data_IF_661156587476
#
_entry.id   IF_661156587476
#
_cell.length_a   1.000
_cell.length_b   1.000
_cell.length_c   1.000
_cell.angle_alpha   90.00
_cell.angle_beta   90.00
_cell.angle_gamma   90.00
#
_symmetry.space_group_name_H-M   'P 1'
#
loop_
_entity.id
_entity.type
_entity.pdbx_description
1 polymer ?
#
# COMPACT_ATOMS: atom_id res chain seq x y z
N UNK A 1 2.75 -7.30 15.20
CA UNK A 1 3.27 -7.88 14.05
C UNK A 1 4.61 -8.67 14.73
N UNK A 2 5.24 -8.97 14.78
CA UNK A 2 6.64 -9.78 15.12
C UNK A 2 7.45 -9.40 14.05
N UNK A 3 8.76 -8.69 14.34
CA UNK A 3 10.00 -9.17 13.77
C UNK A 3 10.69 -10.39 12.98
N UNK A 4 11.21 -10.01 11.97
CA UNK A 4 12.19 -11.54 11.70
C UNK A 4 13.47 -11.00 11.23
N UNK A 5 14.28 -11.83 11.81
CA UNK A 5 15.35 -11.65 12.20
C UNK A 5 16.16 -12.69 10.84
N UNK A 6 16.94 -12.27 10.08
CA UNK A 6 17.82 -13.24 9.13
C UNK A 6 18.97 -12.06 8.88
N UNK A 7 20.29 -13.03 9.18
CA UNK A 7 21.82 -12.71 9.29
C UNK A 7 21.74 -10.99 9.88
N UNK A 8 21.50 -11.06 11.58
CA UNK A 8 21.41 -10.06 12.57
C UNK A 8 20.58 -8.45 11.65
N UNK A 9 19.85 -8.83 10.86
CA UNK A 9 18.77 -7.81 9.79
C UNK A 9 17.63 -7.67 10.41
N UNK A 10 16.75 -6.96 11.23
CA UNK A 10 15.49 -7.30 11.42
C UNK A 10 14.46 -6.80 9.96
N UNK A 11 13.21 -7.35 10.17
CA UNK A 11 12.05 -6.89 8.89
C UNK A 11 11.18 -6.87 10.02
N UNK A 12 10.49 -6.11 9.04
CA UNK A 12 8.65 -6.01 9.69
C UNK A 12 7.96 -6.18 9.02
N UNK A 13 6.67 -6.20 8.66
CA UNK A 13 5.86 -6.34 7.95
C UNK A 13 5.42 -4.94 7.63
N UNK A 14 5.76 -4.24 6.54
CA UNK A 14 5.15 -2.77 6.13
C UNK A 14 3.63 -2.86 4.85
N UNK A 15 2.86 -2.42 5.39
CA UNK A 15 0.93 -2.56 5.10
C UNK A 15 1.70 -1.06 3.87
N UNK A 16 1.03 -1.65 2.69
CA UNK A 16 1.41 -0.73 1.82
C UNK A 16 -0.45 0.16 1.90
N UNK A 17 -1.52 -0.33 1.86
CA UNK A 17 -2.06 0.56 2.32
C UNK A 17 -2.41 0.29 3.61
N UNK A 18 -2.12 1.93 4.77
CA UNK A 18 -2.25 1.19 6.26
C UNK A 18 -3.60 2.34 6.56
N UNK A 19 -4.10 2.32 7.79
CA UNK A 19 -5.65 2.66 8.32
C UNK A 19 -5.56 3.87 8.06
N UNK A 20 -4.63 4.89 7.59
CA UNK A 20 -4.55 6.15 7.21
C UNK A 20 -5.19 6.43 5.64
N UNK A 21 -4.39 5.42 4.79
CA UNK A 21 -5.00 5.81 3.76
C UNK A 21 -6.21 5.12 3.38
N UNK A 22 -6.84 4.30 4.22
CA UNK A 22 -7.69 3.36 3.70
C UNK A 22 -8.89 4.76 4.62
N UNK A 23 -9.00 5.00 5.45
CA UNK A 23 -9.85 5.76 5.81
C UNK A 23 -9.69 7.39 4.92
N UNK A 24 -8.98 8.02 4.85
CA UNK A 24 -8.89 8.69 3.14
C UNK A 24 -8.99 8.42 1.74
N UNK A 25 -9.77 7.10 1.78
CA UNK A 25 -10.30 6.62 0.31
C UNK A 25 -11.49 6.16 0.63
N UNK A 26 -12.61 7.22 0.20
CA UNK A 26 -14.63 6.29 0.19
C UNK A 26 -14.18 5.16 -1.00
N UNK A 27 -13.31 5.18 -2.22
CA UNK A 27 -13.05 4.12 -2.55
C UNK A 27 -13.30 2.48 -1.46
N UNK A 28 -11.92 2.44 -0.88
CA UNK A 28 -11.86 1.45 0.08
C UNK A 28 -12.01 0.75 0.63
N UNK A 29 -13.09 2.45 1.37
CA UNK A 29 -14.03 2.01 2.15
C UNK A 29 -15.37 1.35 2.07
N UNK A 30 -15.42 1.89 0.53
CA UNK A 30 -16.95 0.93 -0.24
C UNK A 30 -16.05 -0.19 -0.26
N UNK A 31 -15.55 -0.55 -0.97
CA UNK A 31 -14.88 -2.17 -1.44
C UNK A 31 -14.41 -2.90 0.04
N UNK A 32 -13.92 -2.51 0.98
CA UNK A 32 -14.26 -3.18 2.14
C UNK A 32 -15.49 -3.50 2.62
N UNK A 33 -16.18 -2.60 2.76
CA UNK A 33 -18.35 -2.81 3.37
C UNK A 33 -18.32 -4.05 2.46
N UNK A 34 -17.87 -4.19 1.83
CA UNK A 34 -18.50 -5.33 0.22
C UNK A 34 -17.74 -6.64 0.80
N UNK A 35 -16.67 -6.59 1.47
CA UNK A 35 -15.87 -7.81 1.55
C UNK A 35 -14.62 -7.94 0.63
N UNK A 36 -14.65 -6.91 -0.40
CA UNK A 36 -13.65 -7.38 -1.06
C UNK A 36 -12.18 -6.79 -1.00
N UNK A 37 -12.59 -6.29 0.37
CA UNK A 37 -10.91 -5.45 0.30
C UNK A 37 -10.86 -5.68 1.97
N UNK A 38 -8.84 -5.70 2.27
CA UNK A 38 -8.83 -6.50 3.55
C UNK A 38 -7.15 -5.82 3.81
N UNK A 39 -6.96 -4.78 4.18
CA UNK A 39 -5.51 -4.20 4.67
C UNK A 39 -4.81 -5.92 5.78
N UNK A 40 -5.26 -6.39 5.74
CA UNK A 40 -4.67 -7.67 6.73
C UNK A 40 -4.42 -8.96 5.65
N UNK A 41 -4.25 -8.88 3.90
CA UNK A 41 -3.91 -9.89 3.43
C UNK A 41 -2.31 -10.00 2.86
N UNK A 42 -1.91 -11.20 2.70
CA UNK A 42 -0.72 -10.74 1.94
C UNK A 42 -0.66 -9.98 0.70
N UNK A 43 -1.26 -9.25 0.02
CA UNK A 43 -1.09 -8.47 -0.95
C UNK A 43 -1.14 -7.16 -0.59
N UNK A 44 -1.25 -6.72 0.65
CA UNK A 44 -1.12 -5.60 1.24
C UNK A 44 0.08 -5.39 2.29
N UNK A 45 1.25 -6.50 2.08
CA UNK A 45 2.47 -5.88 2.95
C UNK A 45 3.77 -6.64 2.21
N UNK A 46 4.79 -6.33 2.73
CA UNK A 46 5.84 -7.23 2.71
C UNK A 46 7.07 -6.60 3.45
N UNK A 47 8.04 -7.92 4.01
CA UNK A 47 9.22 -7.23 4.82
C UNK A 47 9.79 -6.23 4.53
N UNK A 48 10.22 -5.28 5.32
CA UNK A 48 11.16 -4.14 4.76
C UNK A 48 12.03 -4.26 6.13
N UNK A 49 13.33 -4.06 5.88
CA UNK A 49 14.56 -3.82 7.16
C UNK A 49 13.89 -2.66 7.94
N UNK A 50 14.11 -2.44 8.79
CA UNK A 50 13.98 -1.60 10.48
C UNK A 50 14.81 -0.93 10.45
N UNK A 51 16.11 -1.18 10.33
CA UNK A 51 17.71 0.13 9.71
C UNK A 51 18.25 0.58 8.66
N UNK A 52 18.11 1.93 8.41
CA UNK A 52 18.49 2.32 7.24
C UNK A 52 19.61 2.07 6.52
N UNK A 53 20.92 1.36 7.10
CA UNK A 53 22.29 0.89 6.80
C UNK A 53 21.49 -0.42 5.70
N UNK A 54 20.96 -1.24 6.59
CA UNK A 54 21.07 -2.35 5.96
C UNK A 54 19.54 -1.59 4.47
N UNK A 55 18.84 -0.94 4.61
CA UNK A 55 17.83 -0.98 3.54
C UNK A 55 18.90 -0.25 2.63
N UNK A 56 20.09 0.61 2.99
CA UNK A 56 20.63 1.11 1.65
C UNK A 56 21.40 -0.23 1.12
N UNK A 57 22.08 -1.25 2.16
CA UNK A 57 22.67 -2.50 1.35
C UNK A 57 21.75 -3.19 0.94
N UNK A 58 20.37 -3.36 0.76
CA UNK A 58 19.30 -4.29 0.23
C UNK A 58 19.52 -3.14 -0.91
N UNK A 59 19.22 -1.93 -1.16
CA UNK A 59 18.61 -1.29 -2.15
C UNK A 59 16.83 -1.20 -2.32
N UNK A 60 16.41 -1.07 -1.27
CA UNK A 60 14.96 -1.13 -0.98
C UNK A 60 14.79 -0.14 0.51
N UNK A 61 13.17 -0.16 0.36
CA UNK A 61 13.25 1.13 0.74
C UNK A 61 13.16 0.46 2.83
N UNK A 62 13.12 1.31 4.07
CA UNK A 62 13.57 1.43 4.84
C UNK A 62 11.83 0.94 5.32
N UNK A 63 11.64 0.05 6.49
CA UNK A 63 10.18 0.17 7.20
C UNK A 63 9.90 1.18 8.31
N UNK A 64 8.71 1.93 7.93
CA UNK A 64 8.59 2.87 9.04
C UNK A 64 7.12 3.09 9.54
N UNK A 65 7.02 1.95 9.52
CA UNK A 65 5.21 1.75 10.61
C UNK A 65 4.31 3.09 10.16
N UNK A 66 4.26 3.64 10.69
CA UNK A 66 3.70 5.04 9.59
C UNK A 66 4.45 5.62 8.63
N UNK A 67 4.24 5.67 7.49
CA UNK A 67 4.77 6.03 6.47
C UNK A 67 4.47 8.06 6.57
N UNK A 68 6.02 8.80 5.65
CA UNK A 68 5.71 10.28 5.86
C UNK A 68 4.45 10.43 4.92
N UNK A 69 4.57 11.35 5.17
CA UNK A 69 3.04 12.23 4.80
C UNK A 69 2.87 12.55 3.36
N UNK A 70 4.39 12.62 2.55
CA UNK A 70 4.24 12.73 0.93
C UNK A 70 3.67 11.01 0.04
N UNK A 71 3.99 10.10 1.08
CA UNK A 71 3.94 8.77 0.40
C UNK A 71 1.96 8.45 0.81
N UNK A 72 1.94 9.35 2.03
CA UNK A 72 0.00 8.81 1.90
C UNK A 72 -0.38 9.42 1.25
N UNK A 73 -0.06 11.08 1.10
CA UNK A 73 -0.54 11.94 0.24
C UNK A 73 -0.93 11.65 -1.81
N UNK A 74 0.69 10.72 -2.05
CA UNK A 74 0.82 9.62 -3.09
C UNK A 74 -0.34 9.13 -3.54
N UNK A 75 -0.78 7.76 -2.03
CA UNK A 75 -1.28 6.68 -2.44
C UNK A 75 -2.98 7.49 -2.47
N UNK A 76 -3.47 8.42 -1.60
CA UNK A 76 -4.59 8.84 -2.12
C UNK A 76 -4.85 9.47 -3.20
N UNK A 77 -3.56 10.43 -4.21
CA UNK A 77 -4.44 11.01 -5.55
C UNK A 77 -4.30 9.73 -6.32
N UNK A 78 -3.27 8.27 -6.04
CA UNK A 78 -3.55 7.47 -7.26
C UNK A 78 -5.00 6.90 -6.90
N UNK A 79 -5.82 6.37 -5.88
CA UNK A 79 -6.81 5.99 -5.38
C UNK A 79 -8.10 7.02 -5.63
N UNK A 80 -7.71 7.92 -5.61
CA UNK A 80 -8.78 9.29 -6.31
C UNK A 80 -8.92 9.10 -7.77
N UNK A 81 -7.63 8.97 -8.58
CA UNK A 81 -7.88 8.63 -10.01
C UNK A 81 -8.52 7.81 -10.18
N UNK A 82 -8.33 6.14 -9.64
CA UNK A 82 -9.26 5.03 -9.73
C UNK A 82 -10.95 5.29 -9.44
N UNK A 83 -10.91 5.88 -8.34
CA UNK A 83 -12.66 6.36 -7.87
C UNK A 83 -12.91 7.13 -8.86
N UNK A 84 -12.61 8.08 -9.44
CA UNK A 84 -12.69 9.34 -10.63
C UNK A 84 -13.09 8.52 -11.66
N UNK A 85 -12.59 7.43 -11.79
CA UNK A 85 -12.88 6.38 -13.23
C UNK A 85 -14.01 6.04 -13.75
N UNK A 86 -14.52 5.49 -14.81
CA UNK A 86 -15.64 5.18 -14.83
C UNK A 86 -15.94 3.90 -14.12
N UNK A 87 -15.11 2.78 -13.68
CA UNK A 87 -15.34 1.72 -12.99
C UNK A 87 -15.34 2.13 -11.23
N UNK A 88 -14.65 3.27 -10.79
CA UNK A 88 -14.55 3.78 -9.49
C UNK A 88 -16.08 4.45 -9.39
N UNK A 89 -16.49 5.51 -10.42
CA UNK A 89 -18.22 5.44 -10.16
C UNK A 89 -18.86 4.56 -10.69
N UNK A 90 -18.78 3.65 -10.85
CA UNK A 90 -19.86 2.11 -11.03
C UNK A 90 -19.94 1.83 -10.22
N UNK A 91 -18.68 1.58 -9.16
CA UNK A 91 -17.98 0.77 -8.03
C UNK A 91 -18.99 1.13 -6.74
N UNK A 92 -18.83 2.49 -6.56
CA UNK A 92 -19.51 3.48 -5.91
C UNK A 92 -21.21 2.93 -5.88
N UNK A 93 -21.65 3.05 -6.81
CA UNK A 93 -22.99 2.75 -7.42
C UNK A 93 -23.49 1.68 -7.42
N UNK A 94 -22.42 0.46 -6.91
CA UNK A 94 -23.14 -0.83 -6.71
C UNK A 94 -23.00 -1.52 -8.20
N UNK A 95 -22.68 -1.59 -8.94
CA UNK A 95 -22.12 -1.88 -10.27
C UNK A 95 -21.47 -3.07 -10.18
N UNK A 96 -21.30 -4.39 -10.29
CA UNK A 96 -20.78 -5.64 -9.70
C UNK A 96 -19.32 -5.66 -10.99
N UNK A 97 -19.74 -5.54 -12.07
CA UNK A 97 -18.34 -5.62 -13.27
C UNK A 97 -17.51 -4.14 -12.72
N UNK A 98 -17.66 -3.04 -12.52
CA UNK A 98 -17.19 -2.03 -12.27
C UNK A 98 -16.26 -1.52 -11.20
N UNK A 99 -17.04 -3.05 -10.25
CA UNK A 99 -16.34 -3.22 -8.18
C UNK A 99 -15.11 -4.02 -8.63
N UNK A 100 -15.06 -5.11 -9.54
CA UNK A 100 -14.35 -5.90 -9.99
C UNK A 100 -13.11 -5.40 -10.84
N UNK A 101 -13.75 -4.46 -11.64
CA UNK A 101 -12.18 -3.94 -12.07
C UNK A 101 -11.44 -2.30 -11.44
N UNK A 102 -12.48 -1.96 -10.50
CA UNK A 102 -12.19 -0.73 -9.47
C UNK A 102 -11.02 -1.95 -8.29
N UNK A 103 -11.19 -2.82 -7.75
CA UNK A 103 -10.55 -3.67 -7.34
C UNK A 103 -9.06 -4.24 -8.01
N UNK A 104 -9.32 -4.46 -8.97
CA UNK A 104 -8.36 -4.96 -9.59
C UNK A 104 -7.33 -3.96 -9.97
N UNK A 105 -7.86 -2.77 -10.26
CA UNK A 105 -6.65 -1.15 -10.31
C UNK A 105 -5.87 -1.29 -9.05
N UNK A 106 -6.84 -1.23 -7.57
CA UNK A 106 -6.11 -1.52 -6.54
C UNK A 106 -5.34 -1.78 -6.49
N UNK A 107 -5.38 -3.43 -6.78
CA UNK A 107 -4.52 -4.69 -6.78
C UNK A 107 -3.16 -4.03 -7.16
N UNK A 108 -3.51 -3.80 -8.54
CA UNK A 108 -2.08 -3.41 -9.48
C UNK A 108 -1.38 -1.97 -8.78
N UNK A 109 -2.44 -1.15 -7.98
CA UNK A 109 -1.15 -0.15 -7.57
C UNK A 109 -0.50 -0.64 -6.20
N UNK A 110 -0.89 -1.55 -5.43
CA UNK A 110 -0.21 -2.30 -4.23
C UNK A 110 0.74 -2.89 -4.72
N UNK A 111 1.11 -3.86 -6.02
CA UNK A 111 1.56 -4.08 -6.76
C UNK A 111 2.99 -3.34 -7.27
N UNK A 112 2.78 -2.50 -7.78
CA UNK A 112 3.48 -1.38 -8.12
C UNK A 112 4.16 -0.80 -7.38
N UNK A 113 3.43 -0.62 -6.42
CA UNK A 113 4.21 -0.32 -5.20
C UNK A 113 5.13 -0.87 -4.41
N UNK A 114 4.57 -2.08 -4.31
CA UNK A 114 5.34 -3.41 -3.56
C UNK A 114 7.01 -3.34 -4.22
N UNK A 115 7.09 -3.57 -5.44
CA UNK A 115 8.13 -3.45 -6.32
C UNK A 115 8.89 -2.16 -6.27
N UNK A 116 8.30 -1.27 -6.25
CA UNK A 116 9.02 0.45 -6.12
C UNK A 116 9.91 0.48 -4.86
N UNK A 117 9.03 0.07 -3.64
CA UNK A 117 9.19 -0.12 -2.19
C UNK A 117 10.81 -1.34 -2.01
N UNK A 118 10.58 -2.23 -3.13
CA UNK A 118 11.56 -3.52 -2.81
C UNK A 118 12.87 -2.97 -3.86
N UNK A 119 12.43 -1.85 -4.89
CA UNK A 119 14.17 -2.11 -5.31
C UNK A 119 14.26 -0.04 -4.99
N UNK A 120 13.68 0.64 -3.72
CA UNK A 120 14.41 1.98 -3.61
C UNK A 120 14.07 3.09 -4.14
N UNK A 121 12.70 2.71 -5.33
CA UNK A 121 12.32 3.78 -6.17
C UNK A 121 11.63 4.79 -4.93
N UNK A 122 10.86 4.08 -4.22
CA UNK A 122 10.04 4.99 -3.29
C UNK A 122 10.23 4.80 -1.82
N UNK A 123 10.27 5.84 -1.50
CA UNK A 123 10.40 5.88 0.39
C UNK A 123 9.22 5.85 1.06
N UNK A 124 9.60 5.50 2.36
CA UNK A 124 8.73 5.58 3.24
C UNK A 124 8.87 6.56 4.48
N UNK A 125 9.76 6.60 4.71
CA UNK A 125 11.17 7.34 5.42
C UNK A 125 11.92 8.03 5.09
N UNK A 126 11.59 9.49 6.06
CA UNK A 126 12.76 10.25 5.57
C UNK A 126 14.08 9.80 5.77
N UNK A 127 15.04 10.80 4.90
CA UNK A 127 16.98 9.79 5.28
C UNK A 127 16.89 8.74 3.81
N UNK A 128 15.72 8.15 3.35
CA UNK A 128 16.04 6.65 2.53
C UNK A 128 16.06 7.21 1.30
#
# INVERSE_FOLDING_TARGET
MAAIEVDDVLFDAQLIIGPSILAGSRLLIHLQAWGEFDINTSTNWLYLPIEQEFADDLGCARYAGEPIESYTQGMLQQLAAIEASPDGQGALEGDLGSTVRALEAARMLQEAVKVALNHGDLALAYGS
#
